data_IF_387194694006
#
_entry.id   IF_387194694006
#
_cell.length_a   1.000
_cell.length_b   1.000
_cell.length_c   1.000
_cell.angle_alpha   90.00
_cell.angle_beta   90.00
_cell.angle_gamma   90.00
#
_symmetry.space_group_name_H-M   'P 1'
#
loop_
_entity.id
_entity.type
_entity.pdbx_description
1 polymer ?
#
# COMPACT_ATOMS: atom_id res chain seq x y z
N UNK A 1 -0.59 -21.09 0.38
CA UNK A 1 0.21 -20.37 -1.10
C UNK A 1 -0.16 -19.19 -1.24
N UNK A 2 1.35 -18.45 -1.14
CA UNK A 2 1.87 -16.92 -0.58
C UNK A 2 1.65 -16.34 -2.30
N UNK A 3 1.37 -15.41 -2.55
CA UNK A 3 1.53 -14.39 -3.79
C UNK A 3 1.99 -12.73 -3.88
N UNK A 4 3.25 -12.74 -3.92
CA UNK A 4 3.69 -11.54 -4.11
C UNK A 4 3.97 -10.46 -5.14
N UNK A 5 2.84 -9.53 -4.57
CA UNK A 5 2.73 -8.23 -5.44
C UNK A 5 3.79 -7.48 -6.41
N UNK A 6 4.10 -7.18 -7.42
CA UNK A 6 4.82 -6.43 -8.50
C UNK A 6 4.11 -5.04 -8.57
N UNK A 7 4.64 -3.95 -7.82
CA UNK A 7 4.53 -2.66 -8.39
C UNK A 7 4.75 -2.02 -9.55
N UNK A 8 3.23 -1.51 -9.86
CA UNK A 8 3.35 -1.14 -10.99
C UNK A 8 4.56 0.09 -11.06
N UNK A 9 5.23 0.16 -12.23
CA UNK A 9 6.11 0.85 -12.72
C UNK A 9 6.17 2.21 -13.52
N UNK A 10 4.76 2.44 -14.18
CA UNK A 10 4.47 3.12 -15.04
C UNK A 10 3.25 3.68 -14.77
N UNK A 11 2.78 5.05 -15.35
CA UNK A 11 1.32 5.26 -15.30
C UNK A 11 0.45 4.41 -15.89
N UNK A 12 -0.95 4.11 -15.12
CA UNK A 12 -1.73 3.61 -15.78
C UNK A 12 -2.83 3.22 -15.12
N UNK A 13 -3.54 1.76 -15.09
CA UNK A 13 -4.96 2.02 -14.60
C UNK A 13 -4.35 1.52 -13.35
N UNK A 14 -3.72 0.76 -13.07
CA UNK A 14 -3.25 0.53 -11.27
C UNK A 14 -2.06 1.50 -11.16
N UNK A 15 -2.04 2.93 -11.31
CA UNK A 15 -0.68 3.87 -10.77
C UNK A 15 -1.68 5.01 -12.01
N UNK A 16 -2.49 5.64 -11.52
CA UNK A 16 -2.90 6.74 -12.13
C UNK A 16 -2.20 7.63 -12.10
N UNK A 17 -1.86 8.67 -13.01
CA UNK A 17 -1.11 9.44 -12.42
C UNK A 17 -1.63 11.27 -11.79
N UNK A 18 -1.56 11.48 -10.60
CA UNK A 18 -2.39 12.36 -10.07
C UNK A 18 -2.03 13.04 -8.99
N UNK A 19 -2.61 13.65 -7.79
CA UNK A 19 -2.32 14.21 -6.86
C UNK A 19 -3.32 14.44 -5.94
N UNK A 20 -3.10 14.79 -4.66
CA UNK A 20 -4.10 14.80 -3.13
C UNK A 20 -4.52 16.39 -3.45
N UNK A 21 -6.25 16.50 -3.14
CA UNK A 21 -6.51 17.80 -3.70
C UNK A 21 -6.73 18.52 -2.25
N UNK A 22 -5.88 19.42 -2.03
CA UNK A 22 -6.28 19.88 -0.71
C UNK A 22 -5.56 19.35 0.47
N UNK A 23 -4.48 18.42 0.79
CA UNK A 23 -4.52 17.00 1.54
C UNK A 23 -2.99 17.86 2.01
N UNK A 24 -2.41 18.61 1.23
CA UNK A 24 -1.21 19.71 1.64
C UNK A 24 -1.07 20.85 2.88
N UNK A 25 -2.13 21.24 2.16
CA UNK A 25 -3.05 22.71 2.92
C UNK A 25 -3.22 21.93 4.24
N UNK A 26 -3.88 21.03 4.35
CA UNK A 26 -4.44 20.44 5.54
C UNK A 26 -3.52 20.05 6.29
N UNK A 27 -2.84 19.34 6.13
CA UNK A 27 -1.85 18.72 6.69
C UNK A 27 -1.05 19.85 7.39
N UNK A 28 -0.81 21.11 6.56
CA UNK A 28 0.03 22.59 6.77
C UNK A 28 -0.81 23.02 7.65
N UNK A 29 -2.14 23.28 7.69
CA UNK A 29 -2.93 24.20 8.77
C UNK A 29 -2.87 23.42 10.42
N UNK A 30 -2.65 21.85 10.42
CA UNK A 30 -2.94 21.26 11.06
C UNK A 30 -1.63 21.25 11.88
N UNK A 31 -0.81 21.45 11.51
CA UNK A 31 1.31 21.22 12.09
C UNK A 31 0.98 23.03 12.61
N UNK A 32 0.38 24.09 11.90
CA UNK A 32 0.95 25.48 12.30
C UNK A 32 0.08 25.90 12.98
N UNK A 33 -1.30 25.58 13.32
CA UNK A 33 -2.92 25.95 14.40
C UNK A 33 -2.73 24.95 15.38
N UNK A 34 -2.78 23.60 15.13
CA UNK A 34 -3.41 22.62 15.70
C UNK A 34 -2.52 21.65 17.07
N UNK A 35 -1.31 21.99 16.15
CA UNK A 35 0.10 20.60 16.64
C UNK A 35 0.40 21.67 17.81
N UNK A 36 0.51 21.54 18.96
CA UNK A 36 1.22 21.78 20.28
C UNK A 36 2.84 22.19 19.61
N UNK A 37 3.11 23.09 20.77
CA UNK A 37 5.13 23.19 20.81
C UNK A 37 5.72 22.16 20.56
N UNK A 38 5.18 21.30 21.63
CA UNK A 38 5.92 20.29 22.11
C UNK A 38 5.84 18.86 20.83
N UNK A 39 4.98 18.83 20.67
CA UNK A 39 4.14 17.96 19.63
C UNK A 39 5.62 18.55 18.00
N UNK A 40 5.47 19.88 17.86
CA UNK A 40 5.88 20.24 16.55
C UNK A 40 7.68 20.28 16.78
N UNK A 41 7.88 20.66 17.84
CA UNK A 41 9.62 20.09 18.46
C UNK A 41 10.47 18.78 17.92
N UNK A 42 9.61 17.89 18.22
CA UNK A 42 9.55 16.33 17.64
C UNK A 42 10.17 16.56 16.18
N UNK A 43 9.22 17.36 15.49
CA UNK A 43 9.47 17.44 14.09
C UNK A 43 10.85 18.83 13.71
N UNK A 44 11.76 18.87 14.28
CA UNK A 44 12.54 20.23 14.45
C UNK A 44 11.38 21.43 14.28
N UNK A 45 10.50 21.66 14.39
CA UNK A 45 9.47 22.70 14.12
C UNK A 45 9.65 22.72 12.40
N UNK A 46 9.43 21.72 11.54
CA UNK A 46 9.62 21.61 10.31
C UNK A 46 8.59 20.94 9.49
N UNK A 47 7.57 21.43 9.52
CA UNK A 47 6.16 21.19 8.42
C UNK A 47 6.58 19.88 7.27
N UNK A 48 8.00 20.32 6.52
CA UNK A 48 8.33 19.40 5.41
C UNK A 48 8.92 17.96 6.24
N UNK A 49 9.26 17.91 7.53
CA UNK A 49 9.68 16.72 8.15
C UNK A 49 8.05 15.55 8.94
N UNK A 50 7.08 17.09 9.36
CA UNK A 50 5.98 16.23 9.56
C UNK A 50 5.14 15.89 8.34
N UNK A 51 5.11 15.97 7.40
CA UNK A 51 4.09 15.51 6.51
C UNK A 51 5.19 14.30 5.61
N UNK A 52 6.73 14.59 5.59
CA UNK A 52 7.21 13.10 5.14
C UNK A 52 7.17 11.78 6.02
N UNK A 53 7.00 12.22 7.49
CA UNK A 53 6.71 10.97 8.47
C UNK A 53 4.81 10.49 8.37
N UNK A 54 4.08 11.50 8.09
CA UNK A 54 2.29 11.03 7.26
C UNK A 54 2.91 10.21 6.00
N UNK A 55 3.71 10.68 4.88
CA UNK A 55 2.92 9.66 3.99
C UNK A 55 4.26 8.75 4.05
N UNK A 56 5.20 8.60 5.33
CA UNK A 56 5.34 7.05 5.65
C UNK A 56 4.40 6.09 6.07
N UNK A 57 3.46 6.60 7.03
CA UNK A 57 2.68 5.87 7.20
C UNK A 57 2.24 5.37 6.23
N UNK A 58 1.97 5.48 5.04
CA UNK A 58 1.35 4.75 3.80
C UNK A 58 1.98 3.65 3.63
N UNK A 59 3.32 3.25 3.82
CA UNK A 59 3.96 2.39 3.77
C UNK A 59 4.79 1.98 4.82
N UNK A 60 4.94 2.27 5.87
CA UNK A 60 6.03 1.73 6.82
C UNK A 60 4.95 1.57 8.10
N UNK A 61 5.49 0.64 9.09
CA UNK A 61 5.06 -0.41 10.58
C UNK A 61 4.69 1.39 11.43
N UNK A 62 4.02 2.22 11.34
CA UNK A 62 4.63 3.18 11.97
C UNK A 62 2.78 3.91 12.54
N UNK A 63 1.64 3.12 12.67
CA UNK A 63 0.31 3.62 13.17
C UNK A 63 -0.40 3.71 12.34
N UNK A 64 -1.94 4.33 12.52
CA UNK A 64 -2.59 4.32 11.71
C UNK A 64 -2.79 5.90 11.05
N UNK A 65 -3.60 6.78 9.84
CA UNK A 65 -3.36 7.70 9.92
C UNK A 65 -4.63 8.20 10.77
N UNK A 66 -4.30 9.55 11.45
CA UNK A 66 -5.16 10.35 11.98
C UNK A 66 -6.26 10.90 10.71
N UNK A 67 -7.23 11.81 11.09
CA UNK A 67 -8.58 12.42 10.07
C UNK A 67 -7.88 13.06 8.97
N UNK A 68 -6.91 14.05 9.86
CA UNK A 68 -6.40 15.36 9.02
C UNK A 68 -4.89 14.51 8.14
N UNK A 69 -4.97 13.10 8.30
CA UNK A 69 -3.47 12.68 7.43
C UNK A 69 -4.06 11.65 6.32
N UNK A 70 -5.53 11.69 6.50
CA UNK A 70 -6.25 11.08 5.47
C UNK A 70 -6.93 11.78 4.13
N UNK A 71 -6.25 11.68 2.86
CA UNK A 71 -6.58 11.98 1.77
C UNK A 71 -8.09 11.87 1.52
N UNK A 72 -9.08 13.28 1.03
CA UNK A 72 -10.40 13.06 0.82
C UNK A 72 -10.32 13.12 -0.78
N UNK A 73 -9.79 13.33 -1.77
CA UNK A 73 -9.69 13.67 -2.89
C UNK A 73 -8.22 13.18 -3.99
N UNK A 74 -8.53 12.10 -4.65
CA UNK A 74 -7.16 12.08 -5.81
C UNK A 74 -7.66 12.37 -7.03
N UNK A 75 -6.90 13.65 -7.76
CA UNK A 75 -7.42 14.28 -8.86
C UNK A 75 -6.53 13.58 -9.52
N UNK A 76 -7.00 13.18 -11.01
CA UNK A 76 -6.28 12.45 -11.92
C UNK A 76 -5.96 13.58 -12.92
N UNK A 77 -4.14 13.69 -12.88
CA UNK A 77 -3.88 14.51 -14.28
C UNK A 77 -4.53 14.31 -15.73
N UNK A 78 -4.48 12.57 -16.13
CA UNK A 78 -4.46 11.73 -16.84
C UNK A 78 -6.22 11.64 -17.14
N UNK A 79 -6.57 11.78 -17.96
CA UNK A 79 -7.87 10.94 -18.12
C UNK A 79 -7.95 9.63 -18.95
N UNK A 80 -8.83 8.96 -17.61
CA UNK A 80 -8.77 7.33 -17.74
C UNK A 80 -10.00 6.75 -17.90
N UNK A 81 -10.50 5.68 -18.73
CA UNK A 81 -11.23 4.85 -19.16
C UNK A 81 -11.67 4.34 -18.15
N UNK A 82 -11.13 3.92 -17.36
CA UNK A 82 -10.85 2.59 -16.39
C UNK A 82 -9.58 2.25 -15.31
N UNK A 83 -10.39 2.18 -14.25
CA UNK A 83 -9.21 2.18 -13.19
C UNK A 83 -9.47 0.69 -12.67
N UNK A 84 -8.21 0.11 -11.69
CA UNK A 84 -7.82 -1.35 -11.47
C UNK A 84 -8.38 -1.28 -9.71
N UNK A 85 -9.31 -1.97 -9.50
CA UNK A 85 -9.92 -2.72 -7.85
C UNK A 85 -8.89 -2.49 -6.83
N UNK A 86 -7.16 -2.16 -7.63
CA UNK A 86 -6.39 -1.61 -6.15
C UNK A 86 -5.19 -1.51 -6.92
N UNK A 87 -5.17 -0.36 -6.56
CA UNK A 87 -4.75 1.35 -7.01
C UNK A 87 -3.02 1.20 -6.60
N UNK A 88 -2.04 1.58 -6.77
CA UNK A 88 -0.89 2.30 -6.53
C UNK A 88 -1.80 3.72 -6.45
N UNK A 89 -1.14 4.92 -5.03
CA UNK A 89 -1.68 6.27 -5.88
C UNK A 89 -0.37 7.17 -5.28
N UNK A 90 0.17 8.68 -4.96
CA UNK A 90 1.02 9.14 -4.56
C UNK A 90 1.23 9.15 -3.33
N UNK A 91 2.64 9.19 -3.52
CA UNK A 91 3.52 8.94 -1.77
C UNK A 91 3.54 7.26 -1.34
N UNK A 92 2.55 6.27 -2.40
CA UNK A 92 2.86 5.13 -2.08
C UNK A 92 1.49 4.40 -1.50
N UNK A 93 0.73 5.45 -1.18
CA UNK A 93 -0.43 5.26 -0.38
C UNK A 93 -1.20 4.06 -1.49
N UNK A 94 -2.56 3.37 -1.18
CA UNK A 94 -2.89 2.11 -1.50
C UNK A 94 -4.29 2.48 -2.00
N UNK A 95 -4.88 2.73 -2.95
CA UNK A 95 -7.19 2.93 -3.17
C UNK A 95 -7.17 1.21 -3.52
N UNK A 96 -8.50 1.19 -2.93
CA UNK A 96 -9.03 -0.30 -3.45
C UNK A 96 -10.61 0.20 -3.67
N UNK A 97 -11.27 0.00 -4.57
CA UNK A 97 -12.39 0.10 -4.93
C UNK A 97 -13.49 -1.17 -4.30
N UNK A 98 -14.75 -0.89 -3.81
CA UNK A 98 -15.80 -1.11 -3.00
C UNK A 98 -16.47 -2.24 -2.93
N UNK A 99 -15.90 -3.03 -3.86
CA UNK A 99 -15.89 -5.12 -4.00
C UNK A 99 -14.25 -5.00 -3.31
N UNK A 100 -13.23 -5.25 -3.82
CA UNK A 100 -12.18 -5.08 -3.03
C UNK A 100 -11.88 -5.09 -1.21
N UNK A 101 -12.42 -4.01 -1.56
CA UNK A 101 -12.72 -3.32 0.04
C UNK A 101 -13.42 -4.16 1.01
N UNK A 102 -14.75 -4.85 0.46
CA UNK A 102 -15.46 -5.44 1.04
C UNK A 102 -14.97 -7.33 1.31
N UNK A 103 -14.17 -7.37 0.38
CA UNK A 103 -13.24 -8.66 0.51
C UNK A 103 -12.50 -8.79 2.00
N UNK A 104 -11.65 -7.98 1.48
CA UNK A 104 -10.64 -7.66 2.44
C UNK A 104 -11.21 -7.36 4.04
N UNK A 105 -12.45 -6.45 4.05
CA UNK A 105 -13.05 -6.08 5.38
C UNK A 105 -13.48 -7.79 6.05
N UNK A 106 -14.15 -8.26 4.99
CA UNK A 106 -14.85 -9.69 5.30
C UNK A 106 -13.64 -10.88 6.17
N UNK A 107 -12.92 -10.87 5.11
CA UNK A 107 -11.59 -11.64 5.30
C UNK A 107 -10.82 -11.82 6.72
N UNK A 108 -10.56 -10.07 7.06
CA UNK A 108 -9.55 -9.93 8.17
C UNK A 108 -10.08 -8.57 8.43
N UNK A 109 -11.40 -8.58 9.44
CA UNK A 109 -11.97 -7.10 9.79
C UNK A 109 -11.34 -6.47 11.21
N UNK A 110 -11.50 -5.00 10.72
CA UNK A 110 -11.10 -3.94 11.72
C UNK A 110 -9.57 -4.66 11.61
N UNK A 111 -8.23 -5.27 10.63
CA UNK A 111 -7.52 -5.23 10.65
C UNK A 111 -6.64 -4.03 9.88
N UNK A 112 -7.19 -3.28 8.73
CA UNK A 112 -6.70 -2.55 8.08
C UNK A 112 -7.48 -1.34 8.09
N UNK A 113 -6.68 -0.20 7.22
CA UNK A 113 -7.34 1.09 7.78
C UNK A 113 -8.38 1.47 6.24
N UNK A 114 -9.32 1.76 6.49
CA UNK A 114 -9.91 2.33 5.50
C UNK A 114 -10.80 3.56 5.51
N UNK A 115 -10.80 4.45 4.29
CA UNK A 115 -11.46 5.82 4.54
C UNK A 115 -12.17 6.07 2.99
N UNK A 116 -13.05 6.43 3.16
CA UNK A 116 -13.74 6.94 1.69
C UNK A 116 -12.48 7.93 0.65
N UNK A 117 -12.12 7.92 -0.23
CA UNK A 117 -11.73 8.41 -0.81
C UNK A 117 -12.34 8.93 -2.73
N UNK A 118 -12.72 10.03 -3.05
CA UNK A 118 -13.12 10.58 -4.27
C UNK A 118 -11.68 10.28 -5.22
N UNK A 119 -11.66 10.23 -6.03
CA UNK A 119 -11.08 10.00 -8.11
C UNK A 119 -11.96 10.83 -8.21
N UNK A 120 -11.07 11.69 -8.60
CA UNK A 120 -12.19 12.33 -9.87
C UNK A 120 -10.85 13.11 -11.19
N UNK A 121 -11.68 13.20 -12.24
CA UNK A 121 -10.55 13.63 -13.69
C UNK A 121 -10.34 14.68 -14.00
N UNK A 122 -9.61 14.96 -14.75
CA UNK A 122 -8.61 16.13 -14.60
C UNK A 122 -9.50 17.64 -14.53
N UNK A 123 -11.02 17.16 -14.85
CA UNK A 123 -11.88 18.27 -15.21
C UNK A 123 -12.38 18.49 -13.80
N UNK A 124 -12.33 18.27 -12.76
CA UNK A 124 -13.36 17.69 -11.42
C UNK A 124 -14.17 16.72 -11.35
N UNK A 125 -14.83 16.12 -12.98
CA UNK A 125 -15.88 15.49 -12.45
C UNK A 125 -15.31 14.32 -11.83
N UNK A 126 -15.99 13.46 -11.14
CA UNK A 126 -16.21 12.62 -10.43
C UNK A 126 -15.88 11.11 -11.18
N UNK A 127 -15.25 10.07 -10.44
CA UNK A 127 -14.72 8.81 -11.49
C UNK A 127 -15.96 7.68 -10.60
N UNK A 128 -16.89 7.17 -11.90
CA UNK A 128 -18.05 6.57 -11.53
C UNK A 128 -18.37 5.56 -10.60
N UNK A 129 -16.48 5.04 -10.17
CA UNK A 129 -16.36 4.00 -9.00
C UNK A 129 -16.18 4.47 -7.87
N UNK A 130 -16.51 4.16 -6.45
CA UNK A 130 -16.42 4.24 -5.28
C UNK A 130 -14.93 3.92 -4.78
N UNK A 131 -14.23 4.90 -4.58
CA UNK A 131 -12.60 4.13 -3.71
C UNK A 131 -12.50 4.35 -2.76
N UNK A 132 -11.34 3.64 -1.97
CA UNK A 132 -11.41 3.70 -0.55
C UNK A 132 -9.51 3.99 -0.31
N UNK A 133 -9.16 5.00 0.18
CA UNK A 133 -8.35 5.06 0.32
C UNK A 133 -7.65 3.87 1.89
N UNK A 134 -6.82 3.26 1.52
CA UNK A 134 -6.20 2.09 2.72
C UNK A 134 -4.77 1.67 2.93
N UNK A 135 -4.62 1.68 4.38
CA UNK A 135 -3.77 1.30 4.97
C UNK A 135 -3.68 -0.10 4.91
N UNK A 136 -2.25 -0.81 4.83
CA UNK A 136 -2.03 -2.41 5.17
C UNK A 136 -1.09 -1.96 6.71
N UNK A 137 -2.35 -2.86 7.63
CA UNK A 137 -1.62 -2.51 8.97
C UNK A 137 -0.84 -4.21 9.33
N UNK A 138 -1.18 -4.96 8.76
CA UNK A 138 -0.95 -6.25 9.32
C UNK A 138 0.98 -6.02 8.67
N UNK A 139 1.94 -6.03 9.89
CA UNK A 139 3.11 -6.20 9.14
C UNK A 139 3.89 -7.61 9.60
N UNK A 140 4.30 -8.25 8.85
CA UNK A 140 4.74 -9.98 9.26
C UNK A 140 6.03 -10.01 8.92
N UNK A 141 6.75 -10.55 9.73
CA UNK A 141 8.16 -10.97 9.22
C UNK A 141 7.90 -12.73 8.94
N UNK A 142 7.60 -12.81 7.60
CA UNK A 142 7.54 -13.68 6.81
C UNK A 142 8.27 -14.37 6.15
N UNK A 143 9.23 -13.89 5.76
CA UNK A 143 10.25 -13.89 4.65
C UNK A 143 11.35 -14.63 5.74
N UNK A 144 12.04 -15.83 4.49
CA UNK A 144 12.93 -16.36 5.10
C UNK A 144 14.04 -16.37 4.13
N UNK A 145 15.00 -15.75 4.37
CA UNK A 145 16.23 -15.02 3.68
C UNK A 145 17.05 -16.32 3.31
N UNK A 146 17.70 -17.40 4.13
CA UNK A 146 18.65 -18.38 3.92
C UNK A 146 17.84 -19.55 2.67
N UNK A 147 16.38 -19.49 2.29
CA UNK A 147 16.01 -20.36 1.28
C UNK A 147 15.44 -19.78 -0.07
N UNK A 148 16.46 -18.20 0.50
CA UNK A 148 15.32 -17.12 -1.02
C UNK A 148 16.87 -17.10 -1.65
N UNK A 149 16.63 -16.33 -3.30
CA UNK A 149 17.63 -16.31 -3.91
C UNK A 149 17.45 -14.51 -4.04
N UNK A 150 18.37 -13.54 -3.11
CA UNK A 150 17.85 -12.16 -2.92
C UNK A 150 19.05 -11.77 -2.78
N UNK A 151 19.04 -10.19 -2.58
CA UNK A 151 20.04 -9.52 -2.50
C UNK A 151 19.83 -8.42 -0.97
N UNK A 152 20.60 -8.19 -0.51
CA UNK A 152 20.84 -7.28 0.60
C UNK A 152 21.27 -6.13 -0.17
N UNK A 153 20.35 -5.22 1.02
CA UNK A 153 19.99 -3.86 1.02
C UNK A 153 21.72 -3.52 0.57
N UNK A 154 22.28 -3.80 2.13
CA UNK A 154 24.03 -3.04 2.09
C UNK A 154 24.22 -4.61 2.71
N UNK A 155 26.03 -4.00 2.70
CA UNK A 155 26.07 -5.47 3.66
C UNK A 155 25.91 -4.85 5.34
N UNK A 156 25.33 -6.41 5.84
CA UNK A 156 25.05 -6.34 7.08
C UNK A 156 23.63 -6.00 7.42
N UNK A 157 22.76 -5.36 6.43
CA UNK A 157 21.58 -5.45 6.40
C UNK A 157 20.35 -6.45 6.72
N UNK A 158 19.84 -6.10 7.26
CA UNK A 158 18.39 -7.02 7.42
C UNK A 158 17.30 -7.24 6.30
N UNK A 159 17.53 -6.21 5.80
CA UNK A 159 16.58 -5.69 4.39
C UNK A 159 17.21 -6.19 3.33
N UNK A 160 16.10 -6.70 2.49
CA UNK A 160 16.04 -7.68 1.39
C UNK A 160 15.78 -7.52 -0.03
N UNK A 161 15.84 -8.10 -1.33
CA UNK A 161 15.06 -7.97 -2.51
C UNK A 161 15.61 -8.70 -3.41
N UNK A 162 14.32 -9.03 -3.98
CA UNK A 162 14.49 -10.25 -5.30
C UNK A 162 15.44 -9.27 -6.39
N UNK A 163 15.86 -10.26 -7.06
CA UNK A 163 16.70 -9.26 -7.96
C UNK A 163 16.16 -9.19 -9.54
N UNK A 164 14.69 -8.81 -9.32
CA UNK A 164 13.74 -8.73 -10.45
C UNK A 164 12.16 -8.96 -10.05
N UNK A 165 11.39 -7.95 -10.37
CA UNK A 165 9.88 -8.27 -10.37
C UNK A 165 9.42 -9.53 -11.48
N UNK A 166 10.03 -10.69 -11.75
CA UNK A 166 9.99 -11.55 -12.58
C UNK A 166 9.15 -12.94 -11.80
N UNK A 167 8.08 -13.59 -12.83
CA UNK A 167 7.88 -14.89 -12.30
C UNK A 167 8.87 -15.75 -11.28
N UNK A 168 10.07 -15.67 -12.20
CA UNK A 168 11.31 -16.33 -12.04
C UNK A 168 11.57 -16.26 -10.58
N UNK A 169 12.23 -15.23 -10.26
CA UNK A 169 12.67 -14.20 -9.18
C UNK A 169 11.70 -14.15 -7.77
N UNK A 170 10.63 -14.11 -7.86
CA UNK A 170 9.56 -14.18 -6.87
C UNK A 170 9.32 -16.26 -6.61
N UNK A 171 9.24 -16.64 -7.81
CA UNK A 171 9.09 -18.03 -7.12
C UNK A 171 10.39 -18.55 -6.69
N UNK A 172 11.39 -17.66 -6.59
CA UNK A 172 12.36 -18.12 -5.31
C UNK A 172 12.55 -17.63 -4.21
N UNK A 173 12.08 -17.00 -3.79
CA UNK A 173 11.24 -16.31 -2.65
C UNK A 173 10.70 -17.37 -1.68
N UNK A 174 10.94 -17.66 -0.39
CA UNK A 174 10.62 -18.64 0.58
C UNK A 174 10.03 -17.82 1.56
N UNK A 175 8.79 -18.40 2.06
CA UNK A 175 7.92 -17.53 3.08
C UNK A 175 7.38 -18.98 4.24
N UNK A 176 7.65 -18.24 5.41
CA UNK A 176 6.99 -19.12 6.25
C UNK A 176 5.92 -19.17 6.34
N UNK A 177 5.18 -20.82 6.32
CA UNK A 177 3.96 -20.84 6.45
C UNK A 177 3.20 -20.66 7.70
N UNK A 178 3.94 -20.64 9.14
CA UNK A 178 3.54 -20.82 10.24
C UNK A 178 3.72 -19.28 10.70
N UNK A 179 3.99 -18.19 9.71
CA UNK A 179 4.35 -16.53 10.08
C UNK A 179 3.10 -16.07 9.79
N UNK A 180 3.18 -16.89 8.50
CA UNK A 180 1.88 -16.38 7.06
C UNK A 180 0.92 -16.66 7.87
N UNK A 181 0.49 -17.43 8.41
CA UNK A 181 -1.36 -18.36 8.71
C UNK A 181 -1.45 -17.27 9.63
N UNK A 182 -3.19 -17.40 8.99
CA UNK A 182 -4.30 -16.94 9.17
C UNK A 182 -4.14 -15.55 8.23
N UNK A 183 -3.09 -15.09 8.14
CA UNK A 183 -2.89 -13.40 7.33
C UNK A 183 -3.50 -13.83 5.75
N UNK A 184 -4.14 -12.68 5.12
CA UNK A 184 -4.87 -12.68 4.05
C UNK A 184 -4.21 -11.55 3.19
N UNK A 185 -3.31 -10.16 3.64
CA UNK A 185 -3.38 -9.09 2.87
C UNK A 185 -2.24 -8.42 4.22
N UNK A 186 -0.59 -8.47 3.92
CA UNK A 186 0.16 -7.96 4.79
C UNK A 186 1.43 -7.57 3.58
N UNK A 187 2.19 -6.55 4.54
CA UNK A 187 3.43 -5.95 4.31
C UNK A 187 4.68 -7.00 5.04
N UNK A 188 5.47 -7.19 3.77
CA UNK A 188 7.00 -7.59 5.22
C UNK A 188 7.63 -7.10 5.28
N UNK A 189 8.24 -6.85 6.69
CA UNK A 189 8.75 -6.80 7.71
C UNK A 189 10.91 -6.50 6.15
N UNK A 190 10.99 -7.51 6.05
CA UNK A 190 12.35 -7.71 5.63
C UNK A 190 13.01 -7.65 4.13
N UNK A 191 11.85 -7.49 3.47
CA UNK A 191 11.63 -7.77 1.98
C UNK A 191 11.10 -6.23 1.28
N UNK A 192 11.74 -5.51 0.37
CA UNK A 192 11.19 -4.35 -0.10
C UNK A 192 10.46 -4.97 -1.31
N UNK A 193 11.22 -5.93 -2.21
CA UNK A 193 10.47 -5.83 -3.42
C UNK A 193 10.06 -8.23 -3.46
N UNK A 194 9.09 -8.79 -3.57
CA UNK A 194 7.68 -7.78 -2.98
C UNK A 194 7.47 -7.03 -1.75
N UNK A 195 7.02 -6.36 -1.95
CA UNK A 195 6.85 -5.75 -0.22
C UNK A 195 5.08 -6.26 0.42
N UNK A 196 4.57 -6.32 -0.98
CA UNK A 196 3.11 -6.40 0.07
C UNK A 196 3.08 -8.24 -0.33
N UNK A 197 2.32 -8.80 -0.15
CA UNK A 197 1.49 -10.22 0.13
C UNK A 197 0.23 -10.59 0.19
N UNK A 198 -0.32 -11.56 -0.36
CA UNK A 198 -1.65 -11.87 -0.07
C UNK A 198 -1.72 -13.62 -0.08
N UNK A 199 -2.94 -13.74 0.72
CA UNK A 199 -2.71 -15.33 0.84
C UNK A 199 -3.68 -15.56 -0.39
N UNK A 200 -3.77 -17.49 -1.01
CA UNK A 200 -4.32 -17.74 -1.91
C UNK A 200 -5.88 -17.95 -1.69
N UNK A 201 -6.45 -17.24 -0.58
CA UNK A 201 -7.98 -17.42 0.05
C UNK A 201 -8.57 -15.72 -0.60
N UNK A 202 -7.56 -14.94 -0.27
CA UNK A 202 -7.98 -13.77 -1.00
C UNK A 202 -7.52 -13.69 -2.28
N UNK A 203 -6.85 -14.29 -3.21
CA UNK A 203 -6.38 -14.43 -4.70
C UNK A 203 -7.42 -15.33 -4.96
N UNK A 204 -8.11 -16.30 -4.75
CA UNK A 204 -9.23 -16.83 -5.13
C UNK A 204 -10.80 -16.10 -5.09
N UNK A 205 -10.70 -15.24 -3.99
CA UNK A 205 -11.71 -14.37 -3.91
C UNK A 205 -12.06 -13.23 -5.18
N UNK A 206 -10.96 -12.32 -4.99
CA UNK A 206 -10.49 -11.22 -6.32
C UNK A 206 -10.84 -11.69 -7.53
N UNK A 207 -9.88 -13.11 -8.15
CA UNK A 207 -10.06 -13.76 -9.02
C UNK A 207 -11.57 -14.17 -9.64
N UNK A 208 -12.32 -14.69 -8.40
CA UNK A 208 -13.40 -15.21 -8.79
C UNK A 208 -14.50 -13.70 -9.10
N UNK A 209 -14.40 -13.13 -8.32
CA UNK A 209 -14.92 -11.74 -8.87
C UNK A 209 -14.43 -11.13 -9.99
N UNK A 210 -13.33 -11.19 -10.67
CA UNK A 210 -12.55 -11.16 -11.67
C UNK A 210 -12.16 -9.44 -11.42
N UNK A 211 -12.05 -9.16 -10.31
CA UNK A 211 -11.26 -7.74 -10.15
C UNK A 211 -9.87 -7.47 -10.48
N UNK A 212 -9.40 -6.56 -11.18
CA UNK A 212 -7.61 -6.09 -11.85
C UNK A 212 -6.88 -5.83 -10.46
N UNK A 213 -6.51 -6.69 -10.04
CA UNK A 213 -5.38 -6.37 -9.14
C UNK A 213 -4.12 -6.81 -10.18
N UNK A 214 -3.09 -5.37 -9.54
CA UNK A 214 -1.74 -5.31 -10.49
C UNK A 214 -1.04 -7.43 -10.40
N UNK A 215 0.08 -6.91 -11.06
CA UNK A 215 0.56 -8.61 -11.43
C UNK A 215 1.44 -8.94 -10.16
N UNK A 216 1.19 -9.93 -9.73
CA UNK A 216 1.42 -11.03 -8.92
C UNK A 216 2.30 -12.06 -9.15
N UNK A 217 2.53 -12.69 -8.25
CA UNK A 217 3.79 -14.17 -8.47
C UNK A 217 3.28 -15.07 -7.49
N UNK A 218 3.05 -16.21 -7.66
CA UNK A 218 3.64 -16.89 -6.79
C UNK A 218 4.88 -17.33 -6.19
N UNK A 219 5.15 -17.67 -4.45
CA UNK A 219 6.25 -18.02 -4.00
C UNK A 219 6.03 -19.26 -3.42
N UNK A 220 7.48 -19.86 -2.94
CA UNK A 220 7.56 -20.63 -2.19
C UNK A 220 6.60 -20.55 -0.69
N UNK A 221 6.20 -21.43 -0.22
CA UNK A 221 5.76 -21.89 1.21
C UNK A 221 6.52 -22.55 1.82
N UNK A 222 7.44 -22.51 2.61
CA UNK A 222 7.99 -23.19 3.72
C UNK A 222 7.75 -23.89 5.30
#
# INVERSE_FOLDING_TARGET
>A
MVWGLVDPVNFGDFFPNGDYVGWKEEIKRFFDEEMSAEQRAAFDNRYVRYIGEVARKFTEDRGPLDPHERPSEFRMMDARKSLASFLLLTNGLRAVDASLKEIIERLEPGVHQFWPLRITTPKGDEYPVPYYGMIIRHFIDSFVPEQSAVHQLSAGSDVFFANGPTKKDYGNLAISKRAAAGSQLWRERRLLRPKIFFSDELQVEYARLGLRIPRHHKLKEI
#
